data_IF_677790051555
#
_entry.id   IF_677790051555
#
_cell.length_a   1.000
_cell.length_b   1.000
_cell.length_c   1.000
_cell.angle_alpha   90.00
_cell.angle_beta   90.00
_cell.angle_gamma   90.00
#
_symmetry.space_group_name_H-M   'P 1'
#
loop_
_entity.id
_entity.type
_entity.pdbx_description
1 polymer ?
#
# COMPACT_ATOMS: atom_id res chain seq x y z
N UNK A 1 -16.35 -6.09 -0.12
CA UNK A 1 -15.03 -5.05 0.07
C UNK A 1 -13.93 -5.20 -0.38
N UNK A 2 -13.37 -4.66 -1.76
CA UNK A 2 -12.33 -4.85 -2.52
C UNK A 2 -10.98 -4.87 -1.99
N UNK A 3 -9.65 -5.70 -1.55
CA UNK A 3 -8.57 -5.62 -1.62
C UNK A 3 -7.78 -5.26 -2.71
N UNK A 4 -7.11 -4.29 -3.00
CA UNK A 4 -6.32 -3.60 -3.94
C UNK A 4 -4.70 -3.73 -4.00
N UNK A 5 -3.65 -3.58 -4.79
CA UNK A 5 -2.68 -2.86 -4.22
C UNK A 5 -2.23 -1.48 -4.01
N UNK A 6 -1.41 -1.15 -2.95
CA UNK A 6 -1.11 0.21 -2.98
C UNK A 6 -1.01 1.06 -3.81
N UNK A 7 -0.25 0.77 -4.87
CA UNK A 7 -0.33 1.09 -6.60
C UNK A 7 -1.28 1.84 -6.92
N UNK A 8 -2.69 0.66 -6.80
CA UNK A 8 -3.94 1.08 -7.28
C UNK A 8 -4.66 2.10 -6.32
N UNK A 9 -4.72 2.25 -4.83
CA UNK A 9 -5.16 3.07 -4.51
C UNK A 9 -4.86 4.04 -4.29
N UNK A 10 -3.38 3.97 -4.43
CA UNK A 10 -2.77 5.76 -4.32
C UNK A 10 -2.96 6.03 -6.33
N UNK A 11 -3.36 5.67 -6.95
CA UNK A 11 -4.07 5.88 -7.93
C UNK A 11 -5.70 6.61 -8.36
N UNK A 12 -6.51 5.83 -7.69
CA UNK A 12 -7.90 6.02 -7.44
C UNK A 12 -7.38 7.45 -6.89
N UNK A 13 -6.67 7.66 -6.04
CA UNK A 13 -6.62 8.97 -5.03
C UNK A 13 -6.02 10.36 -6.28
N UNK A 14 -5.77 9.90 -7.66
CA UNK A 14 -4.88 10.63 -8.48
C UNK A 14 -3.67 11.31 -7.85
N UNK A 15 -2.68 10.31 -7.04
CA UNK A 15 -1.53 10.93 -6.48
C UNK A 15 -0.15 9.88 -6.85
N UNK A 16 0.85 10.79 -7.17
CA UNK A 16 2.19 10.19 -7.19
C UNK A 16 3.02 9.47 -5.93
N UNK A 17 4.07 8.38 -5.84
CA UNK A 17 4.44 8.22 -4.97
C UNK A 17 4.73 9.55 -4.22
N UNK A 18 5.61 10.69 -4.47
CA UNK A 18 6.24 11.64 -3.98
C UNK A 18 5.28 12.23 -2.92
N UNK A 19 3.70 12.77 -4.00
CA UNK A 19 2.62 13.03 -3.06
C UNK A 19 2.40 12.23 -1.80
N UNK A 20 2.07 11.00 -2.35
CA UNK A 20 2.31 10.09 -1.11
C UNK A 20 2.93 10.02 0.33
N UNK A 21 4.58 9.97 -0.63
CA UNK A 21 5.19 10.23 0.83
C UNK A 21 5.17 11.68 1.29
N UNK A 22 4.83 13.27 0.95
CA UNK A 22 4.82 14.03 1.22
C UNK A 22 3.37 13.95 2.54
N UNK A 23 2.41 13.48 2.22
CA UNK A 23 1.24 13.43 2.65
C UNK A 23 1.36 12.50 3.90
N UNK A 24 1.85 11.11 3.67
CA UNK A 24 2.03 10.48 5.11
C UNK A 24 3.01 10.04 5.40
N UNK A 25 4.25 11.27 5.69
CA UNK A 25 5.30 11.31 5.90
C UNK A 25 6.08 9.86 5.92
N UNK A 26 6.12 9.28 4.59
CA UNK A 26 6.32 8.17 4.55
C UNK A 26 7.51 8.95 3.63
N UNK A 27 8.86 8.29 3.42
CA UNK A 27 9.74 8.22 2.43
C UNK A 27 9.72 7.40 1.56
N UNK A 28 10.21 8.28 -0.14
CA UNK A 28 9.60 7.63 -1.64
C UNK A 28 10.40 6.20 -1.41
N UNK A 29 11.89 6.20 -1.11
CA UNK A 29 11.93 4.87 -1.31
C UNK A 29 11.76 4.03 -0.29
N UNK A 30 10.98 3.79 0.79
CA UNK A 30 9.72 2.88 1.85
C UNK A 30 8.68 2.69 0.55
N UNK A 31 7.93 3.86 0.50
CA UNK A 31 6.79 3.36 -0.36
C UNK A 31 7.32 2.71 -1.79
N UNK A 32 8.15 3.23 -2.66
CA UNK A 32 8.57 2.48 -3.60
C UNK A 32 8.75 1.22 -3.03
N UNK A 33 9.74 0.54 -2.02
CA UNK A 33 10.17 -0.47 -1.61
C UNK A 33 9.36 -1.53 -1.32
N UNK A 34 8.02 -0.50 -0.31
CA UNK A 34 6.52 -1.20 -0.21
C UNK A 34 5.65 -1.72 -1.68
N UNK A 35 5.93 -1.00 -2.62
CA UNK A 35 4.97 -1.36 -4.09
C UNK A 35 5.43 -2.36 -4.76
N UNK A 36 6.62 -2.57 -4.44
CA UNK A 36 7.84 -3.30 -4.96
C UNK A 36 7.68 -4.77 -4.35
N UNK A 37 7.39 -4.82 -3.28
CA UNK A 37 6.94 -6.18 -1.95
C UNK A 37 8.93 -6.59 -1.70
N UNK A 38 9.36 -5.08 -1.99
CA UNK A 38 10.96 -5.15 -1.49
C UNK A 38 11.21 -4.93 0.04
N UNK A 39 10.56 -4.71 0.55
CA UNK A 39 10.26 -4.20 2.06
C UNK A 39 8.72 -4.71 2.21
N UNK A 40 8.50 -5.36 3.84
CA UNK A 40 7.35 -5.50 4.78
C UNK A 40 6.45 -4.70 5.54
N UNK A 41 7.67 -3.29 5.60
CA UNK A 41 7.65 -2.40 5.88
C UNK A 41 7.09 -2.88 7.56
N UNK A 42 6.63 -1.96 8.77
CA UNK A 42 6.26 -1.87 10.32
C UNK A 42 4.61 -1.46 9.98
N UNK A 43 3.72 -2.32 11.01
CA UNK A 43 2.25 -1.63 11.25
C UNK A 43 2.15 -0.41 11.07
N UNK A 44 2.88 0.55 12.11
CA UNK A 44 2.81 1.75 11.99
C UNK A 44 2.64 2.63 10.48
N UNK A 45 4.02 1.94 9.60
CA UNK A 45 3.98 2.84 8.37
C UNK A 45 2.92 2.23 7.47
N UNK A 46 1.94 1.31 8.11
CA UNK A 46 1.10 0.93 6.82
C UNK A 46 -0.26 1.73 7.77
N UNK A 47 -0.12 1.64 8.75
CA UNK A 47 -1.19 2.56 9.14
C UNK A 47 -1.31 4.52 9.14
N UNK A 48 0.23 5.00 8.53
CA UNK A 48 -0.18 6.18 8.33
C UNK A 48 -0.01 5.99 6.54
N UNK A 49 0.05 5.18 6.06
CA UNK A 49 0.16 4.81 4.34
C UNK A 49 -1.56 4.75 4.10
N UNK A 50 -2.13 3.74 4.77
CA UNK A 50 -3.57 3.25 5.07
C UNK A 50 -4.69 5.11 5.51
N UNK A 51 -4.37 6.00 6.78
CA UNK A 51 -4.81 6.81 6.67
C UNK A 51 -4.86 7.90 5.81
N UNK A 52 -3.90 8.34 5.44
CA UNK A 52 -3.19 9.19 4.08
C UNK A 52 -4.32 8.69 3.00
N UNK A 53 -4.49 7.66 2.71
CA UNK A 53 -5.75 7.16 1.16
C UNK A 53 -7.24 6.91 1.93
N UNK A 54 -7.58 7.00 2.83
CA UNK A 54 -8.63 6.70 3.61
C UNK A 54 -9.36 5.46 3.45
N UNK A 55 -8.16 4.10 3.56
CA UNK A 55 -8.84 2.94 3.56
C UNK A 55 -8.50 1.71 4.82
N UNK A 56 -8.68 1.30 5.57
CA UNK A 56 -8.41 0.65 6.52
C UNK A 56 -6.76 -0.43 5.65
N UNK A 57 -6.07 -0.55 6.64
CA UNK A 57 -4.68 -1.26 5.84
C UNK A 57 -4.28 -2.86 5.68
N UNK A 58 -6.07 -3.33 6.15
CA UNK A 58 -6.39 -5.15 5.29
C UNK A 58 -6.65 -4.96 4.00
N UNK A 59 -7.25 -3.69 3.42
CA UNK A 59 -7.60 -3.26 2.10
C UNK A 59 -6.50 -3.55 0.97
N UNK A 60 -4.92 -3.20 1.80
CA UNK A 60 -3.95 -3.10 0.74
C UNK A 60 -3.00 -4.27 0.35
N UNK A 61 -3.26 -5.03 -0.59
CA UNK A 61 -2.53 -6.47 -0.65
C UNK A 61 -1.16 -6.62 -0.37
N UNK A 62 -0.52 -5.41 -0.69
CA UNK A 62 1.31 -5.56 0.34
C UNK A 62 1.29 -5.81 2.22
N UNK A 63 0.37 -5.54 2.41
CA UNK A 63 0.01 -5.23 3.88
C UNK A 63 -0.65 -6.57 4.50
N UNK A 64 -1.78 -7.39 3.48
CA UNK A 64 -2.27 -8.05 3.98
C UNK A 64 -1.18 -9.52 3.95
N UNK A 65 -0.02 -9.44 2.50
CA UNK A 65 0.98 -10.38 2.36
C UNK A 65 1.84 -10.39 4.25
N UNK A 66 2.43 -9.01 4.30
CA UNK A 66 3.06 -8.88 5.62
C UNK A 66 2.27 -9.46 6.74
N UNK A 67 1.12 -9.72 7.17
CA UNK A 67 0.61 -10.77 7.94
C UNK A 67 0.18 -11.69 7.77
N UNK A 68 0.44 -12.39 6.60
CA UNK A 68 -0.21 -13.68 6.19
C UNK A 68 -1.72 -14.06 5.87
N UNK A 69 -2.03 -12.84 5.40
CA UNK A 69 -3.47 -12.91 5.21
C UNK A 69 -3.54 -12.88 3.80
N UNK A 70 -2.34 -12.80 2.54
CA UNK A 70 -2.41 -12.82 1.53
C UNK A 70 -3.74 -14.10 0.87
N UNK A 71 -4.46 -13.83 0.15
CA UNK A 71 -5.42 -14.44 -0.92
C UNK A 71 -4.64 -14.54 -2.54
N UNK A 72 -4.52 -15.55 -2.95
CA UNK A 72 -4.18 -15.63 -4.66
C UNK A 72 -5.06 -14.36 -5.94
N UNK A 73 -6.45 -14.49 -4.95
CA UNK A 73 -7.40 -13.11 -5.71
C UNK A 73 -6.69 -11.89 -5.47
N UNK A 74 -6.17 -11.27 -4.36
CA UNK A 74 -5.42 -10.21 -3.75
C UNK A 74 -4.85 -9.38 -5.32
N UNK A 75 -3.90 -10.21 -6.20
CA UNK A 75 -2.83 -10.65 -6.83
C UNK A 75 -3.89 -9.60 -8.56
N UNK A 76 -5.04 -9.81 -8.37
CA UNK A 76 -5.68 -9.47 -9.13
C UNK A 76 -5.34 -8.39 -10.39
N UNK A 77 -4.76 -8.45 -11.46
CA UNK A 77 -3.98 -7.81 -12.61
C UNK A 77 -2.90 -7.18 -12.69
N UNK A 78 -1.84 -8.22 -12.48
CA UNK A 78 -0.67 -8.00 -13.36
C UNK A 78 -0.87 -8.34 -14.56
N UNK A 79 -0.60 -7.15 -15.47
CA UNK A 79 -0.12 -7.42 -16.76
C UNK A 79 1.44 -7.62 -16.78
#
# INVERSE_FOLDING_TARGET
MSVKTLRQWRYEKAIGLRELARLSGVSVATLTALEHGRSRGYPATWRKIANTLGVDPIRIAEYRATIGLASPDDAGATP
#
